data_IF_768948682068
#
_entry.id   IF_768948682068
#
_cell.length_a   1.000
_cell.length_b   1.000
_cell.length_c   1.000
_cell.angle_alpha   90.00
_cell.angle_beta   90.00
_cell.angle_gamma   90.00
#
_symmetry.space_group_name_H-M   'P 1'
#
loop_
_entity.id
_entity.type
_entity.pdbx_description
1 polymer ?
#
# COMPACT_ATOMS: atom_id res chain seq x y z
N UNK A 1 -0.75 -34.67 47.41
CA UNK A 1 -0.54 -34.75 45.79
C UNK A 1 0.69 -33.91 45.15
N UNK A 2 1.49 -33.35 46.08
CA UNK A 2 2.79 -33.11 45.48
C UNK A 2 4.06 -34.19 45.07
N UNK A 3 3.51 -35.47 45.73
CA UNK A 3 4.29 -36.95 45.80
C UNK A 3 4.41 -37.83 44.72
N UNK A 4 3.08 -37.69 43.80
CA UNK A 4 2.75 -38.23 42.71
C UNK A 4 3.36 -36.90 41.55
N UNK A 5 2.82 -35.87 41.59
CA UNK A 5 3.80 -35.18 40.72
C UNK A 5 5.34 -35.40 40.85
N UNK A 6 5.85 -35.38 41.62
CA UNK A 6 7.41 -35.55 41.65
C UNK A 6 8.06 -37.04 41.03
N UNK A 7 7.15 -37.61 41.23
CA UNK A 7 7.38 -39.62 41.03
C UNK A 7 7.38 -39.34 39.23
N UNK A 8 6.34 -38.57 38.67
CA UNK A 8 6.36 -38.70 37.26
C UNK A 8 7.24 -37.67 36.48
N UNK A 9 7.05 -35.87 37.58
CA UNK A 9 8.24 -34.47 36.47
C UNK A 9 10.03 -35.07 36.33
N UNK A 10 10.09 -35.44 37.83
CA UNK A 10 11.37 -35.71 38.11
C UNK A 10 11.76 -36.98 36.66
N UNK A 11 11.54 -37.85 36.39
CA UNK A 11 12.29 -38.66 35.36
C UNK A 11 11.97 -38.08 34.00
N UNK A 12 10.94 -37.35 33.44
CA UNK A 12 10.81 -36.69 32.60
C UNK A 12 11.83 -35.32 32.39
N UNK A 13 12.07 -34.84 33.16
CA UNK A 13 13.00 -33.72 33.36
C UNK A 13 14.48 -34.28 33.11
N UNK A 14 14.45 -35.17 33.36
CA UNK A 14 15.84 -36.03 33.25
C UNK A 14 16.10 -36.25 31.71
N UNK A 15 15.15 -36.59 30.97
CA UNK A 15 14.75 -37.29 30.05
C UNK A 15 15.01 -36.18 28.82
N UNK A 16 14.14 -35.28 29.10
CA UNK A 16 14.09 -33.90 28.10
C UNK A 16 14.59 -32.50 28.82
N UNK A 17 14.97 -32.75 29.73
CA UNK A 17 15.27 -31.28 30.26
C UNK A 17 16.16 -30.47 29.64
N UNK A 18 17.42 -30.77 28.75
CA UNK A 18 17.90 -29.76 27.69
C UNK A 18 17.14 -29.73 26.57
N UNK A 19 16.54 -30.46 26.18
CA UNK A 19 15.32 -30.06 24.65
C UNK A 19 14.43 -28.97 25.50
N UNK A 20 13.76 -29.45 26.81
CA UNK A 20 13.01 -28.41 26.77
C UNK A 20 13.54 -27.01 27.51
N UNK A 21 14.53 -26.90 28.15
CA UNK A 21 15.24 -25.20 28.61
C UNK A 21 15.62 -25.19 27.11
N UNK A 22 16.35 -25.92 26.68
CA UNK A 22 16.18 -25.04 25.20
C UNK A 22 15.05 -24.14 24.24
N UNK A 23 14.20 -24.55 24.89
CA UNK A 23 12.79 -24.80 24.03
C UNK A 23 12.38 -23.29 24.72
N UNK A 24 12.27 -23.27 26.12
CA UNK A 24 11.60 -22.17 27.11
C UNK A 24 12.71 -20.99 26.62
N UNK A 25 14.12 -20.96 26.63
CA UNK A 25 14.83 -19.72 26.33
C UNK A 25 14.34 -19.46 25.25
N UNK A 26 14.73 -20.31 24.04
CA UNK A 26 14.23 -19.52 22.71
C UNK A 26 12.85 -18.84 22.65
N UNK A 27 11.60 -19.55 23.45
CA UNK A 27 10.59 -19.09 23.91
C UNK A 27 10.27 -17.41 24.71
N UNK A 28 11.04 -17.55 25.81
CA UNK A 28 11.49 -16.17 26.40
C UNK A 28 11.98 -15.39 25.64
N UNK A 29 13.31 -15.84 24.54
CA UNK A 29 13.86 -14.59 23.99
C UNK A 29 12.49 -13.87 22.90
N UNK A 30 11.72 -14.75 22.15
CA UNK A 30 10.75 -14.50 21.24
C UNK A 30 9.85 -13.47 22.21
N UNK A 31 9.08 -13.88 23.54
CA UNK A 31 8.32 -12.75 24.35
C UNK A 31 9.19 -11.27 24.86
N UNK A 32 10.38 -11.53 24.99
CA UNK A 32 11.06 -10.08 25.52
C UNK A 32 11.41 -9.59 23.71
N UNK A 33 11.42 -9.82 22.59
CA UNK A 33 11.30 -9.18 21.52
C UNK A 33 10.09 -8.62 20.96
N UNK A 34 9.44 -9.62 21.11
CA UNK A 34 7.82 -9.13 21.01
C UNK A 34 7.30 -8.00 21.88
N UNK A 35 7.61 -8.04 23.25
CA UNK A 35 7.14 -7.16 24.15
C UNK A 35 7.57 -5.46 23.52
N UNK A 36 9.62 -6.11 23.43
CA UNK A 36 9.95 -4.86 23.00
C UNK A 36 9.70 -3.98 21.70
N UNK A 37 9.44 -5.18 20.94
CA UNK A 37 8.71 -4.25 19.49
C UNK A 37 7.66 -3.75 19.61
N UNK A 38 6.23 -4.22 20.78
CA UNK A 38 5.22 -2.98 20.73
C UNK A 38 5.54 -1.90 21.70
N UNK A 39 6.31 -2.28 22.62
CA UNK A 39 6.57 -0.76 23.25
C UNK A 39 7.09 0.04 22.61
N UNK A 40 8.17 -0.09 21.63
CA UNK A 40 9.05 0.70 20.73
C UNK A 40 7.79 1.52 19.60
N UNK A 41 6.71 0.84 19.32
CA UNK A 41 5.72 1.24 18.41
C UNK A 41 4.99 2.22 19.31
N UNK A 42 4.35 2.17 20.62
CA UNK A 42 3.75 2.80 21.26
C UNK A 42 4.51 4.25 21.63
N UNK A 43 5.45 4.28 21.33
CA UNK A 43 6.63 5.30 21.67
C UNK A 43 7.00 6.30 20.68
N UNK A 44 7.20 5.73 19.29
CA UNK A 44 7.06 6.17 17.85
C UNK A 44 5.85 6.89 17.44
N UNK A 45 4.46 6.17 18.21
CA UNK A 45 3.06 6.97 17.82
C UNK A 45 3.28 8.79 18.61
N UNK A 46 3.71 8.25 19.67
CA UNK A 46 3.77 9.44 20.41
C UNK A 46 4.83 10.50 20.19
N UNK A 47 5.37 10.59 19.84
CA UNK A 47 6.92 11.21 18.87
C UNK A 47 6.11 11.70 17.57
N UNK A 48 5.28 12.91 17.95
CA UNK A 48 5.05 13.67 16.91
C UNK A 48 5.90 13.98 15.49
N UNK A 49 6.01 13.19 14.58
CA UNK A 49 7.03 14.29 13.38
C UNK A 49 6.27 15.27 13.25
N UNK A 50 6.76 16.32 13.11
CA UNK A 50 6.42 17.50 12.88
C UNK A 50 6.76 17.22 11.45
N UNK A 51 5.64 16.98 10.41
CA UNK A 51 6.32 17.35 9.23
C UNK A 51 6.09 18.38 9.35
N UNK A 52 6.67 19.62 8.88
CA UNK A 52 7.01 20.95 8.47
C UNK A 52 6.87 20.73 6.62
N UNK A 53 5.59 20.53 6.61
CA UNK A 53 5.41 20.53 4.83
C UNK A 53 6.19 21.84 4.68
N UNK A 54 7.15 21.93 3.90
CA UNK A 54 7.63 23.32 3.00
C UNK A 54 6.16 23.43 2.26
N UNK A 55 5.03 23.72 2.15
CA UNK A 55 4.37 24.09 1.11
C UNK A 55 4.68 25.28 0.21
N UNK A 56 5.28 25.18 -0.71
CA UNK A 56 5.72 26.09 -1.56
C UNK A 56 4.41 27.36 -1.63
N UNK A 57 4.29 28.54 -1.48
CA UNK A 57 3.54 29.49 -1.02
C UNK A 57 2.89 29.99 -2.29
N UNK A 58 1.84 28.86 -3.14
CA UNK A 58 0.97 30.09 -3.70
C UNK A 58 -0.05 30.82 -2.65
N UNK A 59 0.62 31.75 -3.46
CA UNK A 59 -0.01 33.23 -3.31
C UNK A 59 -1.45 33.52 -3.19
N UNK A 60 -2.67 33.64 -2.52
CA UNK A 60 -3.61 33.88 -2.68
C UNK A 60 -3.65 35.83 -2.29
N UNK A 61 -4.22 36.56 -3.58
CA UNK A 61 -4.91 37.42 -3.67
C UNK A 61 -5.73 37.51 -4.84
N UNK A 62 -6.92 37.19 -3.94
CA UNK A 62 -8.29 37.37 -4.89
C UNK A 62 -8.75 38.62 -5.87
N UNK A 63 -8.55 39.44 -6.62
CA UNK A 63 -9.28 40.40 -7.78
C UNK A 63 -8.30 40.67 -9.10
N UNK A 64 -9.01 39.62 -10.70
CA UNK A 64 -8.48 40.04 -11.03
C UNK A 64 -9.58 38.81 -12.49
N UNK A 65 -10.42 38.77 -12.28
CA UNK A 65 -11.28 37.32 -13.31
C UNK A 65 -12.19 37.93 -13.16
N UNK A 66 -12.73 38.94 -14.00
CA UNK A 66 -14.08 39.72 -14.67
C UNK A 66 -13.96 39.57 -15.95
N UNK A 67 -12.88 39.60 -16.86
CA UNK A 67 -12.50 40.11 -18.02
C UNK A 67 -12.03 39.16 -18.61
N UNK A 68 -11.43 38.27 -18.38
CA UNK A 68 -10.91 37.07 -19.22
C UNK A 68 -12.34 36.05 -19.88
N UNK A 69 -13.72 35.61 -19.67
CA UNK A 69 -14.26 35.28 -19.78
C UNK A 69 -15.28 35.64 -20.77
N UNK A 70 -14.85 36.50 -21.51
CA UNK A 70 -15.59 37.10 -23.16
C UNK A 70 -14.62 36.59 -23.84
N UNK A 71 -13.62 36.08 -24.07
CA UNK A 71 -12.61 35.60 -25.23
C UNK A 71 -12.46 34.54 -25.32
N UNK A 72 -12.57 33.21 -24.98
CA UNK A 72 -12.69 32.21 -24.56
C UNK A 72 -13.56 31.45 -25.41
N UNK A 73 -14.90 31.90 -25.55
CA UNK A 73 -16.12 31.64 -26.17
C UNK A 73 -15.68 31.88 -27.95
N UNK A 74 -15.33 32.74 -28.59
CA UNK A 74 -15.00 33.14 -29.78
C UNK A 74 -14.15 32.12 -30.70
N UNK A 75 -13.35 30.84 -29.89
CA UNK A 75 -12.68 30.19 -30.39
C UNK A 75 -12.99 28.66 -30.99
N UNK A 76 -14.17 28.45 -30.09
CA UNK A 76 -14.82 27.21 -30.50
C UNK A 76 -15.42 26.77 -32.33
N UNK A 77 -14.90 27.47 -33.11
CA UNK A 77 -15.15 26.73 -34.28
C UNK A 77 -14.22 26.86 -35.67
N UNK A 78 -12.75 25.59 -35.51
CA UNK A 78 -12.91 25.13 -36.56
C UNK A 78 -12.41 23.89 -36.52
N UNK A 79 -12.75 22.71 -37.27
CA UNK A 79 -12.47 21.68 -37.60
C UNK A 79 -11.72 20.32 -36.97
N UNK A 80 -12.75 19.36 -36.57
CA UNK A 80 -12.37 17.78 -36.71
C UNK A 80 -10.99 17.84 -37.67
N UNK A 81 -10.03 17.00 -37.12
CA UNK A 81 -10.53 15.50 -37.27
C UNK A 81 -10.31 14.41 -36.43
N UNK A 82 -10.06 13.00 -36.87
CA UNK A 82 -9.71 11.77 -36.80
C UNK A 82 -8.25 11.62 -37.12
N UNK A 83 -7.38 11.04 -36.56
CA UNK A 83 -6.77 9.78 -36.93
C UNK A 83 -5.69 9.65 -35.84
N UNK A 84 -5.57 8.27 -35.62
CA UNK A 84 -4.41 7.31 -35.47
C UNK A 84 -3.82 7.86 -33.83
N UNK A 85 -3.98 7.05 -32.95
CA UNK A 85 -3.19 6.42 -32.15
C UNK A 85 -2.08 5.34 -32.11
N UNK A 86 -1.18 5.34 -32.76
CA UNK A 86 -0.25 3.80 -32.74
C UNK A 86 1.13 4.18 -32.73
N UNK A 87 1.62 4.49 -31.79
CA UNK A 87 3.18 4.52 -31.44
C UNK A 87 3.78 4.57 -29.69
N UNK A 88 3.65 3.32 -29.35
CA UNK A 88 5.23 3.19 -28.68
C UNK A 88 5.79 4.21 -27.87
N UNK A 89 5.46 4.65 -26.43
CA UNK A 89 6.53 5.07 -25.38
C UNK A 89 6.01 4.79 -24.55
N UNK A 90 6.41 3.49 -23.26
CA UNK A 90 6.23 3.66 -22.05
C UNK A 90 6.73 4.80 -21.14
N UNK A 91 6.21 5.76 -20.96
CA UNK A 91 6.20 6.80 -19.68
C UNK A 91 5.09 7.98 -19.51
N UNK A 92 4.67 7.68 -18.43
CA UNK A 92 3.93 8.65 -17.66
C UNK A 92 2.45 9.17 -17.91
N UNK A 93 1.49 8.17 -18.17
CA UNK A 93 -0.21 8.33 -18.10
C UNK A 93 -0.43 9.24 -16.77
N UNK A 94 -0.24 10.24 -16.80
CA UNK A 94 -0.86 11.22 -15.56
C UNK A 94 -1.90 10.39 -15.14
N UNK A 95 -2.25 10.55 -13.63
CA UNK A 95 -3.34 9.84 -12.51
C UNK A 95 -4.58 9.78 -12.76
N UNK A 96 -4.94 10.87 -14.08
CA UNK A 96 -6.44 10.81 -13.74
C UNK A 96 -7.17 9.61 -14.74
N UNK A 97 -6.07 8.91 -15.30
CA UNK A 97 -7.03 7.55 -16.17
C UNK A 97 -6.41 5.93 -16.20
N UNK A 98 -6.36 5.34 -15.25
CA UNK A 98 -5.85 4.31 -14.78
C UNK A 98 -6.72 3.23 -14.09
N UNK A 99 -7.73 2.37 -15.11
CA UNK A 99 -8.93 1.96 -15.21
C UNK A 99 -8.35 0.71 -13.67
N UNK A 100 -7.57 0.14 -13.96
CA UNK A 100 -7.27 -0.69 -13.09
C UNK A 100 -5.66 -0.35 -12.32
N UNK A 101 -5.34 -0.78 -11.20
CA UNK A 101 -4.36 -0.52 -11.13
C UNK A 101 -3.39 -1.98 -10.46
N UNK A 102 -2.31 -2.19 -10.13
CA UNK A 102 -1.67 -3.29 -9.93
C UNK A 102 -0.23 -2.43 -8.84
N UNK A 103 -0.56 -3.78 -7.98
CA UNK A 103 1.15 -3.52 -7.16
C UNK A 103 2.45 -4.41 -7.19
N UNK A 104 3.48 -3.80 -7.77
CA UNK A 104 4.85 -4.35 -8.16
C UNK A 104 5.08 -5.76 -7.34
N UNK A 105 4.72 -5.65 -5.81
CA UNK A 105 5.44 -5.95 -4.78
C UNK A 105 4.50 -6.72 -4.66
N UNK A 106 2.71 -7.79 -5.14
CA UNK A 106 1.93 -8.32 -4.41
C UNK A 106 1.56 -9.25 -6.01
N UNK A 107 1.90 -8.27 -7.04
CA UNK A 107 1.67 -9.04 -8.15
C UNK A 107 -0.33 -9.41 -8.13
N UNK A 108 -0.66 -8.42 -7.44
CA UNK A 108 -2.31 -8.26 -7.69
C UNK A 108 -2.67 -6.99 -7.88
N UNK A 109 -3.68 -6.55 -9.16
CA UNK A 109 -4.33 -5.56 -9.37
C UNK A 109 -6.05 -5.20 -9.21
N UNK A 110 -6.13 -4.07 -8.83
CA UNK A 110 -7.53 -3.64 -7.73
C UNK A 110 -7.80 -2.77 -8.87
N UNK A 111 -9.54 -2.12 -8.74
CA UNK A 111 -9.65 -0.88 -9.43
C UNK A 111 -9.06 0.12 -9.21
N UNK A 112 -9.10 1.20 -9.85
CA UNK A 112 -8.84 3.13 -9.74
C UNK A 112 -9.40 3.02 -8.57
N UNK A 113 -10.45 3.19 -8.13
CA UNK A 113 -11.18 3.58 -7.14
C UNK A 113 -11.73 2.80 -5.75
N UNK A 114 -10.64 1.59 -5.34
CA UNK A 114 -10.27 0.16 -4.40
C UNK A 114 -9.51 1.25 -3.33
N UNK A 115 -10.32 1.31 -2.28
CA UNK A 115 -9.22 1.46 -0.88
C UNK A 115 -8.01 0.73 -0.61
N UNK A 116 -7.78 -0.14 -1.47
CA UNK A 116 -6.49 -0.82 -1.18
C UNK A 116 -5.89 -0.02 -2.88
N UNK A 117 -6.14 0.16 -3.74
CA UNK A 117 -5.02 1.06 -5.07
C UNK A 117 -4.82 2.46 -3.79
N UNK A 118 -5.53 2.81 -3.92
CA UNK A 118 -4.84 4.67 -2.97
C UNK A 118 -3.87 4.35 -1.79
N UNK A 119 -3.98 3.11 -1.36
CA UNK A 119 -2.57 2.67 -0.13
C UNK A 119 -1.30 2.10 -1.49
N UNK A 120 -1.09 2.20 -2.35
CA UNK A 120 0.36 1.58 -2.80
C UNK A 120 1.06 2.67 -2.77
N UNK A 121 2.10 2.41 -2.40
CA UNK A 121 2.81 3.70 -2.85
C UNK A 121 3.19 3.56 -4.96
N UNK A 122 3.62 5.05 -4.97
CA UNK A 122 3.34 5.53 -6.30
C UNK A 122 4.54 4.66 -7.06
N UNK A 123 5.56 4.50 -6.32
CA UNK A 123 6.69 3.70 -6.75
C UNK A 123 6.39 2.23 -7.55
N UNK A 124 5.22 1.73 -6.21
CA UNK A 124 4.80 0.44 -6.90
C UNK A 124 3.49 0.17 -7.70
N UNK A 125 3.21 1.35 -8.07
CA UNK A 125 1.85 1.47 -8.91
C UNK A 125 2.35 0.73 -10.09
N UNK A 126 1.46 0.05 -10.94
CA UNK A 126 1.22 0.11 -12.54
C UNK A 126 -0.09 0.08 -12.69
N UNK A 127 -0.45 0.94 -13.93
CA UNK A 127 -1.59 0.83 -14.68
C UNK A 127 -1.31 -0.17 -15.49
N UNK A 128 -3.17 -0.37 -15.67
CA UNK A 128 -3.63 -1.83 -16.74
C UNK A 128 -4.60 -0.48 -17.11
N UNK A 129 -4.71 -0.60 -18.53
CA UNK A 129 -6.39 -0.29 -19.41
C UNK A 129 -7.25 -1.31 -19.43
N UNK A 130 -6.74 -2.25 -19.25
CA UNK A 130 -7.93 -3.33 -19.01
C UNK A 130 -7.64 -4.72 -18.05
N UNK A 131 -8.24 -5.49 -18.09
CA UNK A 131 -7.91 -6.56 -16.79
C UNK A 131 -7.71 -7.39 -17.64
N UNK A 132 -7.73 -7.90 -18.76
CA UNK A 132 -6.77 -8.90 -19.47
C UNK A 132 -5.48 -8.20 -19.97
N UNK A 133 -4.81 -7.37 -19.83
CA UNK A 133 -3.31 -6.57 -20.18
C UNK A 133 -2.95 -6.91 -18.46
N UNK A 134 -3.90 -6.73 -17.51
CA UNK A 134 -3.04 -6.95 -15.64
C UNK A 134 -3.06 -8.41 -15.93
N UNK A 135 -3.74 -9.42 -16.71
CA UNK A 135 -3.69 -10.79 -16.29
C UNK A 135 -2.26 -11.45 -17.43
N UNK A 136 -2.50 -10.89 -18.64
CA UNK A 136 -1.36 -11.01 -19.16
C UNK A 136 0.11 -10.60 -18.64
N UNK A 137 -0.35 -9.38 -18.09
CA UNK A 137 1.22 -9.53 -17.19
C UNK A 137 1.57 -9.79 -16.08
N UNK A 138 0.87 -10.82 -15.74
CA UNK A 138 1.05 -11.71 -14.77
C UNK A 138 0.35 -11.41 -13.44
N UNK A 139 -0.45 -10.47 -13.25
CA UNK A 139 -1.09 -9.64 -11.92
C UNK A 139 -2.10 -10.51 -11.82
N UNK A 140 -2.64 -11.13 -10.73
CA UNK A 140 -3.61 -11.70 -10.12
C UNK A 140 -4.84 -10.71 -9.89
N UNK A 141 -6.09 -10.80 -9.82
CA UNK A 141 -7.49 -10.33 -9.54
C UNK A 141 -7.13 -10.07 -7.71
N UNK A 142 -7.70 -8.49 -7.19
CA UNK A 142 -7.99 -8.50 -6.05
C UNK A 142 -9.41 -9.36 -5.66
N UNK A 143 -9.19 -10.06 -4.64
CA UNK A 143 -10.80 -10.54 -4.40
C UNK A 143 -11.32 -9.40 -3.62
N UNK A 144 -10.66 -8.52 -3.05
CA UNK A 144 -11.37 -7.48 -2.49
C UNK A 144 -12.30 -6.23 -2.97
N UNK A 145 -11.90 -6.35 -4.62
CA UNK A 145 -12.28 -5.24 -5.11
C UNK A 145 -12.74 -5.48 -6.58
N UNK A 146 -11.68 -6.65 -7.16
CA UNK A 146 -12.20 -7.25 -8.12
C UNK A 146 -13.60 -8.09 -8.54
N UNK A 147 -14.70 -8.15 -9.02
CA UNK A 147 -15.64 -8.39 -9.11
C UNK A 147 -17.01 -8.51 -8.21
N UNK A 148 -16.77 -7.37 -7.58
CA UNK A 148 -17.95 -6.78 -6.77
C UNK A 148 -18.50 -5.85 -7.67
N UNK A 149 -19.67 -6.47 -8.46
CA UNK A 149 -20.63 -5.93 -9.38
C UNK A 149 -21.58 -4.73 -8.26
#
# INVERSE_FOLDING_TARGET
MSNLLKKKIIPFWEKNGQKILTFLAIFLISLASYHAGQTAERNRKTAAINITLTQPEKTANPKKETERTKLIENLLEEKLPEKNFSSNNPASLTEQDCLFVGSKNSNKYHLANCRYATKIKPENKRCFASQEEAKNAGYVAASCCVGKK
#
